data_IF_165072817047
#
_entry.id   IF_165072817047
#
_cell.length_a   1.000
_cell.length_b   1.000
_cell.length_c   1.000
_cell.angle_alpha   90.00
_cell.angle_beta   90.00
_cell.angle_gamma   90.00
#
_symmetry.space_group_name_H-M   'P 1'
#
loop_
_entity.id
_entity.type
_entity.pdbx_description
1 polymer ?
#
# COMPACT_ATOMS: atom_id res chain seq x y z
N UNK A 1 -17.42 -14.20 16.16
CA UNK A 1 -17.45 -13.69 15.73
C UNK A 1 -17.11 -13.17 15.81
N UNK A 2 -16.85 -14.27 15.79
CA UNK A 2 -16.31 -13.58 15.45
C UNK A 2 -16.11 -13.83 15.20
N UNK A 3 -16.05 -14.28 15.39
CA UNK A 3 -16.69 -13.97 15.00
C UNK A 3 -16.57 -14.39 14.79
N UNK A 4 -16.13 -14.65 14.75
CA UNK A 4 -16.15 -14.23 14.23
C UNK A 4 -15.65 -14.31 14.13
N UNK A 5 -15.55 -14.81 14.06
CA UNK A 5 -15.31 -14.63 14.29
C UNK A 5 -14.93 -15.23 14.28
N UNK A 6 -14.69 -15.78 14.39
CA UNK A 6 -14.46 -15.32 14.29
C UNK A 6 -13.80 -15.30 13.48
N UNK A 7 -14.01 -16.03 13.22
CA UNK A 7 -13.42 -15.83 13.01
C UNK A 7 -13.62 -15.46 12.29
N UNK A 8 -13.99 -15.93 12.28
CA UNK A 8 -13.80 -15.51 11.58
C UNK A 8 -13.79 -15.38 11.17
N UNK A 9 -13.77 -15.60 10.51
CA UNK A 9 -13.60 -15.12 9.83
C UNK A 9 -13.01 -15.43 8.54
N UNK A 10 -13.39 -15.15 8.45
CA UNK A 10 -12.91 -14.70 7.50
C UNK A 10 -13.21 -14.27 7.02
N UNK A 11 -13.58 -14.15 6.33
CA UNK A 11 -13.27 -13.43 5.18
C UNK A 11 -12.66 -13.02 4.68
N UNK A 12 -12.92 -13.43 4.29
CA UNK A 12 -12.35 -12.54 3.72
C UNK A 12 -12.20 -12.13 2.50
N UNK A 13 -12.73 -12.90 2.28
CA UNK A 13 -12.64 -12.40 1.70
C UNK A 13 -12.08 -11.28 1.80
N UNK A 14 -12.00 -11.24 1.56
CA UNK A 14 -11.85 -10.82 2.23
C UNK A 14 -9.67 -10.98 2.03
N UNK A 15 -10.21 -11.41 1.44
CA UNK A 15 -8.86 -12.29 2.07
C UNK A 15 -9.13 -11.85 3.50
N UNK A 16 -9.45 -12.20 3.86
CA UNK A 16 -9.39 -12.24 4.70
C UNK A 16 -8.80 -13.02 5.39
N UNK A 17 -8.44 -12.82 4.99
CA UNK A 17 -8.16 -13.67 5.70
C UNK A 17 -7.20 -14.28 5.80
N UNK A 18 -6.03 -13.81 5.77
CA UNK A 18 -4.78 -15.15 5.81
C UNK A 18 -4.78 -14.27 7.65
N UNK A 19 -5.02 -15.75 7.79
CA UNK A 19 -4.66 -15.48 9.57
C UNK A 19 -3.49 -15.28 10.26
N UNK A 20 -2.15 -15.66 9.55
CA UNK A 20 -0.81 -15.51 9.71
C UNK A 20 -0.33 -14.38 8.93
N UNK A 21 -1.41 -13.65 8.47
CA UNK A 21 -0.46 -12.55 7.57
C UNK A 21 -0.03 -11.49 8.86
N UNK A 22 1.24 -11.52 8.73
CA UNK A 22 2.23 -10.65 10.09
C UNK A 22 2.48 -9.43 9.70
N UNK A 23 2.66 -8.11 10.29
CA UNK A 23 3.54 -7.09 9.38
C UNK A 23 4.66 -7.25 9.73
N UNK A 24 5.61 -7.12 8.14
CA UNK A 24 6.98 -7.65 8.20
C UNK A 24 7.66 -6.90 9.41
N UNK A 25 7.45 -5.35 9.49
CA UNK A 25 8.35 -4.69 10.33
C UNK A 25 9.92 -4.63 9.39
N UNK A 26 9.94 -4.61 8.24
CA UNK A 26 11.62 -4.70 7.68
C UNK A 26 12.09 -3.48 7.43
N UNK A 27 10.80 -2.22 7.73
CA UNK A 27 11.10 -0.98 7.40
C UNK A 27 12.35 -0.21 8.19
N UNK A 28 13.25 0.49 7.62
CA UNK A 28 14.12 1.58 8.06
C UNK A 28 13.62 2.79 8.28
N UNK A 29 13.35 3.13 9.46
CA UNK A 29 12.60 4.29 10.28
C UNK A 29 13.41 5.21 10.64
N UNK A 30 13.58 6.58 10.27
CA UNK A 30 14.44 7.21 10.51
C UNK A 30 13.27 8.69 10.67
N UNK A 31 12.80 8.86 12.43
CA UNK A 31 12.12 10.27 12.30
C UNK A 31 10.81 9.84 11.04
N UNK A 32 10.86 10.66 11.00
CA UNK A 32 8.77 10.81 10.06
C UNK A 32 9.30 9.76 9.30
N UNK A 33 10.51 9.57 8.31
CA UNK A 33 10.73 9.14 6.98
C UNK A 33 10.89 7.54 7.13
N UNK A 34 10.35 6.54 6.48
CA UNK A 34 10.82 5.50 6.48
C UNK A 34 10.76 4.86 4.87
N UNK A 35 11.62 3.36 4.48
CA UNK A 35 11.52 2.97 3.49
C UNK A 35 11.77 1.44 4.05
N UNK A 36 11.06 0.80 2.67
CA UNK A 36 11.06 -0.62 2.97
C UNK A 36 11.40 -1.18 1.65
N UNK A 37 12.15 -2.83 1.81
CA UNK A 37 12.42 -2.93 0.29
C UNK A 37 10.84 -4.12 0.13
N UNK A 38 10.60 -4.45 -1.05
CA UNK A 38 8.92 -5.18 -0.91
C UNK A 38 9.70 -6.31 -1.82
N UNK A 39 10.96 -6.03 -2.42
CA UNK A 39 10.87 -7.43 -3.45
C UNK A 39 10.88 -8.71 -2.82
N UNK A 40 10.70 -9.68 -1.70
CA UNK A 40 10.08 -10.31 -1.39
C UNK A 40 8.51 -10.37 -0.51
N UNK A 41 7.86 -9.41 -0.29
CA UNK A 41 7.17 -9.93 0.02
C UNK A 41 5.45 -9.68 -0.78
N UNK A 42 4.39 -10.14 -0.26
CA UNK A 42 3.09 -10.17 -1.11
C UNK A 42 2.77 -9.13 -0.70
N UNK A 43 1.68 -8.39 -1.69
CA UNK A 43 1.27 -8.09 -1.78
C UNK A 43 0.13 -7.47 -0.31
N UNK A 44 -0.10 -8.42 0.35
CA UNK A 44 -0.99 -8.28 1.86
C UNK A 44 0.48 -7.43 2.83
N UNK A 45 1.42 -8.05 2.81
CA UNK A 45 2.71 -7.07 3.48
C UNK A 45 2.93 -6.23 3.38
N UNK A 46 3.13 -6.02 2.08
CA UNK A 46 3.24 -4.78 1.82
C UNK A 46 2.66 -3.60 2.11
N UNK A 47 0.85 -3.50 2.10
CA UNK A 47 -0.13 -3.06 2.38
C UNK A 47 0.03 -3.20 4.18
N UNK A 48 0.11 -4.20 4.49
CA UNK A 48 -0.13 -3.90 6.34
C UNK A 48 1.47 -3.13 6.74
N UNK A 49 2.70 -3.11 5.96
CA UNK A 49 3.57 -2.50 6.66
C UNK A 49 3.52 -0.99 5.91
N UNK A 50 2.45 -0.24 5.47
CA UNK A 50 2.56 0.54 4.95
C UNK A 50 1.52 1.06 5.84
N UNK A 51 0.69 0.11 6.33
CA UNK A 51 -0.36 0.82 7.60
C UNK A 51 -0.18 1.02 8.31
N UNK A 52 0.77 0.57 9.04
CA UNK A 52 1.56 0.04 10.79
C UNK A 52 2.22 1.35 10.40
N UNK A 53 3.41 1.40 9.30
CA UNK A 53 4.35 2.51 9.29
C UNK A 53 3.49 4.02 9.57
N UNK A 54 1.68 4.36 8.73
CA UNK A 54 1.61 5.45 8.41
C UNK A 54 0.48 5.48 9.67
N UNK A 55 -0.17 4.57 10.69
CA UNK A 55 -1.15 4.78 11.23
C UNK A 55 -0.88 4.55 12.62
N UNK A 56 0.71 3.81 12.99
CA UNK A 56 0.95 3.32 14.75
C UNK A 56 2.39 3.84 15.13
N UNK A 57 3.47 3.97 13.88
CA UNK A 57 4.43 4.65 13.78
C UNK A 57 5.02 6.37 13.59
N UNK A 58 3.92 6.82 13.39
CA UNK A 58 3.75 8.08 13.03
C UNK A 58 4.69 8.67 11.83
N UNK A 59 4.78 7.94 11.00
CA UNK A 59 5.85 8.22 9.63
C UNK A 59 4.55 9.02 8.69
N UNK A 60 5.18 9.76 8.49
CA UNK A 60 4.47 10.41 6.88
C UNK A 60 5.19 10.68 5.48
N UNK A 61 6.31 10.02 5.54
CA UNK A 61 7.09 9.97 4.39
C UNK A 61 7.77 8.67 4.18
N UNK A 62 7.32 7.87 3.22
CA UNK A 62 7.11 6.28 3.29
C UNK A 62 7.58 6.01 1.99
N UNK A 63 9.05 5.38 1.42
CA UNK A 63 9.52 5.24 -0.21
C UNK A 63 9.41 3.27 -0.07
N UNK A 64 8.89 2.86 -0.89
CA UNK A 64 8.97 1.35 -1.29
C UNK A 64 9.40 0.94 -2.38
N UNK A 65 10.26 0.43 -2.42
CA UNK A 65 11.20 -0.53 -3.40
C UNK A 65 11.03 -1.53 -3.89
N UNK A 66 10.95 -1.51 -4.59
CA UNK A 66 10.89 -3.20 -5.56
C UNK A 66 9.20 -3.54 -5.45
N UNK A 67 8.44 -2.99 -5.85
CA UNK A 67 7.12 -2.85 -5.85
C UNK A 67 6.64 -4.33 -6.93
N UNK A 68 7.38 -4.75 -7.26
CA UNK A 68 7.29 -6.12 -8.30
C UNK A 68 6.23 -6.01 -9.25
N UNK A 69 5.16 -4.56 -9.50
CA UNK A 69 3.88 -4.90 -10.67
C UNK A 69 3.40 -5.45 -9.69
N UNK A 70 2.90 -5.80 -8.58
CA UNK A 70 2.00 -6.51 -7.47
C UNK A 70 0.60 -5.80 -8.46
N UNK A 71 -0.76 -5.82 -8.09
CA UNK A 71 -1.79 -5.56 -7.95
C UNK A 71 -2.30 -4.56 -6.00
N UNK A 72 -3.42 -4.10 -6.51
CA UNK A 72 -3.60 -3.38 -5.46
C UNK A 72 -3.26 -3.20 -4.06
N UNK A 73 -1.44 -2.35 -4.61
CA UNK A 73 -0.76 -1.70 -3.47
C UNK A 73 -1.47 -0.13 -3.26
N UNK A 74 -1.57 -0.19 -2.36
CA UNK A 74 -1.52 0.90 -1.79
C UNK A 74 -2.73 1.62 -1.69
N UNK A 75 -3.68 0.53 -1.77
CA UNK A 75 -4.98 0.80 -1.71
C UNK A 75 -5.95 0.85 -0.19
N UNK A 76 -6.75 2.11 -0.38
CA UNK A 76 -7.10 2.59 0.88
C UNK A 76 -6.64 3.19 1.70
N UNK A 77 -5.44 4.11 1.42
CA UNK A 77 -4.62 5.00 2.48
C UNK A 77 -5.62 6.46 2.72
N UNK A 78 -6.04 6.50 3.70
CA UNK A 78 -6.75 7.89 3.96
C UNK A 78 -6.25 8.81 4.62
N UNK A 79 -4.73 8.36 4.85
CA UNK A 79 -3.81 9.66 5.82
C UNK A 79 -3.28 10.50 4.75
N UNK A 80 -2.95 12.09 5.11
CA UNK A 80 -2.28 12.59 4.71
C UNK A 80 -0.86 12.02 5.03
N UNK A 81 0.01 11.57 3.58
CA UNK A 81 1.66 11.01 4.02
C UNK A 81 1.73 11.64 2.21
N UNK A 82 3.34 11.58 2.06
CA UNK A 82 4.19 11.45 1.15
C UNK A 82 4.66 10.08 0.97
N UNK A 83 4.16 9.49 -0.24
CA UNK A 83 4.38 8.03 -0.38
C UNK A 83 4.65 7.72 -1.75
N UNK A 84 5.94 7.20 -1.90
CA UNK A 84 6.79 7.08 -3.06
C UNK A 84 7.01 5.57 -3.38
N UNK A 85 6.45 4.98 -4.85
CA UNK A 85 6.81 3.45 -5.16
C UNK A 85 7.90 3.47 -5.93
N UNK A 86 9.00 2.93 -5.89
CA UNK A 86 10.42 2.85 -6.82
C UNK A 86 9.99 1.97 -7.94
N UNK A 87 9.09 2.06 -8.67
CA UNK A 87 8.93 1.07 -9.47
C UNK A 87 7.82 0.87 -9.94
N UNK A 88 7.08 -0.43 -10.88
CA UNK A 88 5.76 -0.62 -11.26
C UNK A 88 4.34 -0.63 -10.22
N UNK A 89 3.14 -0.36 -10.27
CA UNK A 89 2.79 -1.17 -9.67
C UNK A 89 1.39 -1.56 -11.13
N UNK A 90 0.49 -2.41 -10.27
CA UNK A 90 0.21 -3.37 -11.31
C UNK A 90 -1.10 -3.02 -11.56
N UNK A 91 -2.63 -3.75 -11.19
CA UNK A 91 -4.08 -2.77 -12.05
C UNK A 91 -4.74 -2.70 -10.43
N UNK A 92 -5.24 -1.41 -10.31
CA UNK A 92 -5.35 -0.94 -9.18
C UNK A 92 -4.86 -0.67 -8.03
N UNK A 93 -3.69 0.10 -8.64
CA UNK A 93 -3.00 0.68 -7.62
C UNK A 93 -3.16 1.73 -7.32
N UNK A 94 -2.94 1.90 -5.62
CA UNK A 94 -3.40 3.20 -4.93
C UNK A 94 -5.03 3.50 -5.26
N UNK A 95 -5.96 2.68 -5.78
CA UNK A 95 -7.19 2.64 -5.40
C UNK A 95 -8.26 3.34 -3.81
N UNK A 96 -8.75 3.66 -4.06
CA UNK A 96 -9.72 4.20 -3.09
C UNK A 96 -9.27 5.03 -2.01
N UNK A 97 -8.09 6.27 -2.15
CA UNK A 97 -7.09 6.67 -1.54
C UNK A 97 -7.72 8.15 -1.17
N UNK A 98 -7.47 8.82 -0.01
CA UNK A 98 -7.87 10.00 0.35
C UNK A 98 -7.17 10.62 1.69
N UNK A 99 -6.53 11.53 1.03
CA UNK A 99 -5.38 12.15 1.52
C UNK A 99 -3.60 12.73 1.06
N UNK A 100 -3.22 10.81 0.52
CA UNK A 100 -1.77 11.01 0.35
C UNK A 100 -1.60 11.65 -0.88
N UNK A 101 -0.04 11.97 -0.71
CA UNK A 101 0.63 12.45 -2.11
C UNK A 101 1.55 11.31 -2.44
N UNK A 102 1.14 10.63 -3.80
CA UNK A 102 2.29 9.50 -4.40
C UNK A 102 2.93 9.95 -5.44
N UNK A 103 4.00 9.15 -5.81
CA UNK A 103 4.70 9.16 -7.00
C UNK A 103 5.16 7.89 -6.78
N UNK A 104 5.11 7.37 -8.08
CA UNK A 104 5.61 6.17 -9.00
C UNK A 104 6.48 6.37 -9.83
N UNK A 105 7.61 6.02 -9.75
CA UNK A 105 8.56 6.09 -11.11
C UNK A 105 8.83 5.21 -12.12
N UNK A 106 7.96 3.94 -11.60
CA UNK A 106 7.46 2.76 -12.80
C UNK A 106 6.03 3.44 -13.80
N UNK A 107 5.71 1.72 -14.21
CA UNK A 107 4.51 1.89 -14.76
C UNK A 107 3.23 1.66 -14.26
N UNK A 108 2.00 2.02 -14.84
CA UNK A 108 1.02 1.50 -13.33
C UNK A 108 0.25 0.51 -14.29
N UNK A 109 -0.88 -0.19 -13.64
CA UNK A 109 -1.84 -1.16 -14.91
C UNK A 109 -3.45 -0.20 -14.79
N UNK A 110 -4.41 -0.80 -15.12
CA UNK A 110 -5.88 -0.36 -15.12
C UNK A 110 -6.19 0.22 -13.63
N UNK A 111 -7.33 1.26 -14.09
CA UNK A 111 -7.71 1.37 -12.65
C UNK A 111 -7.10 2.40 -11.44
N UNK A 112 -5.34 2.83 -11.92
CA UNK A 112 -4.68 3.21 -10.92
C UNK A 112 -5.34 4.41 -10.02
N UNK A 113 -5.48 4.55 -9.16
CA UNK A 113 -6.24 5.74 -8.24
C UNK A 113 -7.54 5.56 -8.44
N UNK A 114 -8.41 4.52 -8.68
CA UNK A 114 -10.11 4.93 -8.86
C UNK A 114 -9.93 5.50 -7.79
N UNK A 115 -11.16 6.06 -7.75
CA UNK A 115 -12.28 6.59 -6.74
C UNK A 115 -11.17 7.28 -5.93
N UNK A 116 -10.00 8.12 -6.05
CA UNK A 116 -9.21 8.70 -5.75
C UNK A 116 -10.00 10.25 -4.91
N UNK A 117 -10.47 10.45 -3.48
CA UNK A 117 -11.23 11.62 -3.41
C UNK A 117 -10.10 13.10 -3.06
N UNK A 118 -9.02 13.00 -2.51
CA UNK A 118 -8.06 14.13 -2.37
C UNK A 118 -6.72 13.45 -2.54
N UNK A 119 -5.94 14.34 -2.74
CA UNK A 119 -4.52 14.05 -2.94
C UNK A 119 -3.32 13.84 -4.38
N UNK A 120 -2.58 13.59 -4.31
CA UNK A 120 -1.84 13.61 -5.91
C UNK A 120 -1.59 12.73 -5.97
N UNK A 121 -1.36 12.07 -7.30
CA UNK A 121 -0.91 10.93 -8.39
C UNK A 121 0.03 11.46 -9.03
N UNK A 122 1.18 11.13 -9.07
CA UNK A 122 2.28 11.68 -9.91
C UNK A 122 2.91 9.88 -10.63
N UNK A 123 2.99 9.75 -12.52
CA UNK A 123 3.46 8.53 -12.38
C UNK A 123 4.43 9.01 -13.89
N UNK A 124 5.46 8.22 -13.31
CA UNK A 124 6.81 9.01 -13.98
C UNK A 124 7.17 8.24 -15.41
N UNK A 125 6.24 6.91 -15.29
CA UNK A 125 6.51 6.56 -16.75
C UNK A 125 5.37 6.61 -17.61
N UNK A 126 4.48 5.52 -17.81
CA UNK A 126 3.44 5.81 -18.08
C UNK A 126 2.05 5.01 -17.41
N UNK A 127 0.69 5.07 -17.69
CA UNK A 127 -0.32 4.98 -16.83
C UNK A 127 -0.66 3.97 -18.09
N UNK A 128 -1.24 2.58 -18.14
CA UNK A 128 -2.44 1.76 -18.36
C UNK A 128 -3.55 2.67 -18.72
N UNK A 129 -4.21 2.19 -19.55
CA UNK A 129 -5.66 2.66 -20.40
C UNK A 129 -6.62 1.82 -19.63
#
# INVERSE_FOLDING_TARGET
>A
MAAVGEHAISYDARGLSEPDAAIPKVSEIDGATATFDAHDLSTRQINLELRWLLNEQGVTDVTVRNPGAKHSLGVGILTRCKLTFEGSLGYFGCGLVDGPNIRITGRVGWSCAENMMAGTIVIENNAGS
#
